data_IF_946580046767
#
_entry.id   IF_946580046767
#
_cell.length_a   1.000
_cell.length_b   1.000
_cell.length_c   1.000
_cell.angle_alpha   90.00
_cell.angle_beta   90.00
_cell.angle_gamma   90.00
#
_symmetry.space_group_name_H-M   'P 1'
#
loop_
_entity.id
_entity.type
_entity.pdbx_description
1 polymer ?
#
# COMPACT_ATOMS: atom_id res chain seq x y z
N UNK A 1 16.16 -21.42 18.45
CA UNK A 1 16.08 -20.16 19.01
C UNK A 1 14.54 -20.39 19.49
N UNK A 2 14.53 -20.05 20.65
CA UNK A 2 13.24 -19.58 21.57
C UNK A 2 12.57 -18.68 20.83
N UNK A 3 11.41 -18.68 19.74
CA UNK A 3 10.78 -18.01 19.81
C UNK A 3 9.98 -17.50 20.37
N UNK A 4 9.94 -17.16 22.09
CA UNK A 4 9.26 -17.28 22.90
C UNK A 4 8.49 -15.56 22.19
N UNK A 5 7.04 -15.90 21.64
CA UNK A 5 6.46 -14.96 22.00
C UNK A 5 6.82 -13.42 22.26
N UNK A 6 7.30 -12.81 20.98
CA UNK A 6 7.54 -11.59 20.92
C UNK A 6 5.49 -10.54 21.51
N UNK A 7 5.19 -10.58 22.58
CA UNK A 7 3.86 -10.15 23.03
C UNK A 7 3.41 -9.78 22.05
N UNK A 8 2.47 -9.25 20.94
CA UNK A 8 1.75 -8.62 19.83
C UNK A 8 1.23 -7.17 20.88
N UNK A 9 2.25 -6.33 20.91
CA UNK A 9 1.55 -4.83 21.77
C UNK A 9 0.70 -4.30 20.64
N UNK A 10 0.10 -3.11 21.00
CA UNK A 10 -0.92 -2.50 19.99
C UNK A 10 0.65 -1.21 19.54
N UNK A 11 1.27 -0.76 20.56
CA UNK A 11 1.94 -0.18 19.60
C UNK A 11 3.07 -0.78 18.57
N UNK A 12 3.39 -1.87 18.94
CA UNK A 12 3.87 -2.59 17.51
C UNK A 12 2.88 -2.69 16.78
N UNK A 13 1.68 -2.89 16.60
CA UNK A 13 0.87 -2.78 15.15
C UNK A 13 0.78 -1.64 14.84
N UNK A 14 0.41 -0.48 15.74
CA UNK A 14 0.68 0.97 14.99
C UNK A 14 1.78 1.44 14.72
N UNK A 15 3.07 0.97 14.96
CA UNK A 15 4.40 1.33 14.27
C UNK A 15 4.27 0.82 12.52
N UNK A 16 3.69 -0.67 12.54
CA UNK A 16 3.73 -1.71 11.61
C UNK A 16 2.72 -0.77 10.58
N UNK A 17 0.86 -0.39 11.01
CA UNK A 17 0.32 0.73 10.01
C UNK A 17 0.98 1.86 9.64
N UNK A 18 1.66 2.17 10.76
CA UNK A 18 2.36 4.04 9.61
C UNK A 18 3.35 3.67 8.64
N UNK A 19 3.96 2.35 8.83
CA UNK A 19 5.00 1.47 7.79
C UNK A 19 4.21 1.29 6.30
N UNK A 20 3.69 0.61 7.41
CA UNK A 20 2.29 0.08 5.85
C UNK A 20 1.67 1.69 5.16
N UNK A 21 1.48 2.63 6.00
CA UNK A 21 1.01 3.72 5.29
C UNK A 21 1.85 4.46 4.52
N UNK A 22 3.10 4.67 4.95
CA UNK A 22 4.25 5.44 4.24
C UNK A 22 4.47 4.69 3.16
N UNK A 23 4.56 3.44 2.87
CA UNK A 23 4.54 2.92 1.57
C UNK A 23 3.77 2.83 0.80
N UNK A 24 2.24 3.28 1.40
CA UNK A 24 1.31 3.55 0.72
C UNK A 24 1.08 4.64 -0.62
N UNK A 25 1.86 6.03 0.56
CA UNK A 25 2.20 7.03 -0.19
C UNK A 25 2.75 6.85 -1.34
N UNK A 26 3.94 6.37 -0.82
CA UNK A 26 5.45 6.11 -2.19
C UNK A 26 4.77 5.86 -3.25
N UNK A 27 3.71 4.39 -3.50
CA UNK A 27 2.61 3.85 -4.14
C UNK A 27 1.86 5.14 -5.20
N UNK A 28 1.41 5.72 -4.61
CA UNK A 28 0.60 7.35 -5.03
C UNK A 28 0.98 7.89 -5.91
N UNK A 29 2.16 8.07 -5.41
CA UNK A 29 3.70 8.58 -6.56
C UNK A 29 4.20 8.26 -7.10
N UNK A 30 4.08 6.60 -7.43
CA UNK A 30 4.55 6.09 -9.07
C UNK A 30 3.02 6.23 -9.37
N UNK A 31 2.39 6.09 -8.81
CA UNK A 31 0.42 5.95 -9.32
C UNK A 31 0.53 7.54 -10.16
N UNK A 32 1.15 8.84 -9.84
CA UNK A 32 1.13 9.64 -10.59
C UNK A 32 2.05 9.79 -11.85
N UNK A 33 3.40 9.52 -11.38
CA UNK A 33 4.14 9.40 -12.44
C UNK A 33 3.70 8.74 -13.35
N UNK A 34 3.20 7.18 -13.46
CA UNK A 34 2.13 6.48 -14.72
C UNK A 34 1.40 7.33 -15.23
N UNK A 35 0.31 8.08 -14.75
CA UNK A 35 -0.83 8.80 -14.84
C UNK A 35 0.45 9.90 -15.83
N UNK A 36 1.00 10.69 -15.48
CA UNK A 36 1.50 11.36 -16.25
C UNK A 36 2.43 11.24 -17.46
N UNK A 37 3.09 10.25 -17.52
CA UNK A 37 3.39 8.96 -18.87
C UNK A 37 2.22 9.11 -19.76
N UNK A 38 1.36 8.53 -19.51
CA UNK A 38 0.51 7.95 -19.83
C UNK A 38 -0.47 9.27 -20.22
N UNK A 39 -0.59 10.55 -20.16
CA UNK A 39 -0.98 11.75 -20.50
C UNK A 39 0.25 12.19 -21.83
N UNK A 40 1.32 11.77 -21.49
CA UNK A 40 2.58 12.04 -22.82
C UNK A 40 2.65 11.15 -24.41
N UNK A 41 1.57 10.05 -24.02
CA UNK A 41 1.76 8.90 -24.85
C UNK A 41 0.63 8.70 -26.07
N UNK A 42 1.03 8.37 -27.25
CA UNK A 42 0.04 8.30 -28.12
C UNK A 42 -1.15 7.16 -28.09
N UNK A 43 -2.39 7.49 -27.97
CA UNK A 43 -3.62 6.96 -27.57
C UNK A 43 -3.73 5.57 -28.96
N UNK A 44 -3.64 4.05 -28.07
CA UNK A 44 -3.66 2.57 -28.81
C UNK A 44 -1.91 2.45 -28.64
N UNK A 45 -1.45 3.52 -28.50
CA UNK A 45 0.26 2.58 -28.86
C UNK A 45 0.22 1.62 -27.88
N UNK A 46 1.36 0.76 -28.03
CA UNK A 46 2.28 -0.46 -27.15
C UNK A 46 2.20 0.64 -25.99
N UNK A 47 2.94 1.43 -25.97
CA UNK A 47 3.18 1.90 -25.25
C UNK A 47 2.38 2.22 -23.74
N UNK A 48 1.26 2.80 -24.53
CA UNK A 48 0.06 3.64 -24.16
C UNK A 48 -0.90 2.36 -23.05
N UNK A 49 -1.00 1.14 -23.97
CA UNK A 49 -1.58 0.13 -23.46
C UNK A 49 -0.51 -0.82 -22.00
N UNK A 50 0.80 -0.89 -22.01
CA UNK A 50 1.55 -1.20 -21.23
C UNK A 50 1.35 -0.10 -19.80
N UNK A 51 1.79 0.82 -20.07
CA UNK A 51 1.04 1.80 -18.85
C UNK A 51 0.39 1.67 -18.25
N UNK A 52 -1.13 1.53 -19.06
CA UNK A 52 -2.10 1.63 -18.71
C UNK A 52 -2.31 0.23 -17.65
N UNK A 53 -2.10 -1.11 -18.29
CA UNK A 53 -2.49 -2.21 -17.45
C UNK A 53 -1.47 -2.15 -16.31
N UNK A 54 -0.05 -1.39 -16.17
CA UNK A 54 0.74 -0.66 -15.02
C UNK A 54 0.26 -0.06 -13.83
N UNK A 55 -0.69 0.93 -15.06
CA UNK A 55 -1.13 2.07 -13.70
C UNK A 55 -2.31 1.27 -12.94
N UNK A 56 -3.37 0.07 -13.60
CA UNK A 56 -4.08 -0.40 -13.00
C UNK A 56 -3.69 -1.15 -11.87
N UNK A 57 -2.34 -1.94 -12.17
CA UNK A 57 -1.73 -3.13 -11.37
C UNK A 57 -1.25 -2.38 -9.97
N UNK A 58 -0.54 -0.97 -10.16
CA UNK A 58 -0.39 -0.11 -9.35
C UNK A 58 -1.60 0.36 -8.17
N UNK A 59 -2.39 0.53 -9.02
CA UNK A 59 -3.67 1.09 -8.28
C UNK A 59 -4.21 -0.34 -7.36
N UNK A 60 -4.63 -1.65 -7.92
CA UNK A 60 -4.84 -2.58 -7.29
C UNK A 60 -3.71 -2.98 -5.80
N UNK A 61 -2.64 -2.44 -6.33
CA UNK A 61 -1.59 -3.04 -5.12
C UNK A 61 -2.03 -2.12 -4.10
N UNK A 62 -2.03 -0.47 -4.59
CA UNK A 62 -1.98 0.46 -3.19
C UNK A 62 -3.48 0.11 -2.30
N UNK A 63 -4.24 -0.43 -3.18
CA UNK A 63 -5.32 -0.43 -2.42
C UNK A 63 -5.48 -2.13 -1.27
N UNK A 64 -4.44 -2.88 -1.83
CA UNK A 64 -4.39 -3.99 -1.07
C UNK A 64 -3.60 -3.30 -0.04
N UNK A 65 -2.70 -2.78 0.13
CA UNK A 65 -1.80 -2.05 1.00
C UNK A 65 -2.29 -1.14 2.07
N UNK A 66 -3.39 -0.55 1.24
CA UNK A 66 -4.60 0.25 2.32
C UNK A 66 -5.09 -0.44 3.30
N UNK A 67 -5.61 -1.70 2.50
CA UNK A 67 -6.64 -2.70 3.62
C UNK A 67 -5.56 -3.24 4.55
N UNK A 68 -3.67 -3.71 4.73
CA UNK A 68 -3.00 -4.13 5.19
C UNK A 68 -2.86 -3.31 6.51
N UNK A 69 -2.68 -1.91 6.06
CA UNK A 69 -2.84 -0.46 7.27
C UNK A 69 -4.16 -0.34 8.17
N UNK A 70 -5.30 -0.64 7.28
CA UNK A 70 -6.48 -0.81 8.09
C UNK A 70 -6.88 -1.95 8.61
N UNK A 71 -6.28 -3.27 8.62
CA UNK A 71 -6.33 -4.52 9.69
C UNK A 71 -5.44 -4.26 10.99
N UNK A 72 -4.24 -3.77 10.52
CA UNK A 72 -3.20 -3.50 11.61
C UNK A 72 -3.92 -2.42 12.57
N UNK A 73 -4.54 -1.28 12.01
CA UNK A 73 -4.65 -0.19 13.01
C UNK A 73 -5.93 -0.86 13.90
N UNK A 74 -6.79 -1.27 13.28
CA UNK A 74 -8.09 -2.14 13.56
C UNK A 74 -7.69 -2.91 14.82
N UNK A 75 -6.42 -4.01 14.57
CA UNK A 75 -6.18 -5.01 15.56
C UNK A 75 -5.31 -4.13 16.69
N UNK A 76 -4.98 -3.32 16.58
CA UNK A 76 -4.96 -2.24 18.12
C UNK A 76 -5.22 -1.87 18.17
N UNK A 77 -6.40 -1.38 17.95
CA UNK A 77 -7.45 -0.85 18.51
C UNK A 77 -8.33 -1.79 19.62
N UNK A 78 -8.48 -2.99 18.95
CA UNK A 78 -8.63 -4.17 19.69
C UNK A 78 -8.00 -4.60 20.63
N UNK A 79 -7.04 -4.44 20.53
CA UNK A 79 -5.77 -4.97 21.59
C UNK A 79 -5.56 -4.07 22.95
N UNK A 80 -6.02 -2.58 22.33
CA UNK A 80 -6.24 -1.58 23.59
C UNK A 80 -7.84 -1.82 24.50
N UNK A 81 -8.79 -1.58 23.76
CA UNK A 81 -9.44 -2.30 24.67
C UNK A 81 -10.09 -3.55 25.15
N UNK A 82 -9.03 -4.38 24.83
CA UNK A 82 -9.08 -5.56 25.55
C UNK A 82 -8.17 -5.85 27.06
#
# INVERSE_FOLDING_TARGET
MNIHEQKITPECLEKAANQVEDKREEYKDVLLQLKKMLGGTTPHSETAEILTRAYEQMKEYALFVQSIETFLRKSANNLKIK
#
